data_IF_496059467145
#
_entry.id   IF_496059467145
#
_cell.length_a   1.000
_cell.length_b   1.000
_cell.length_c   1.000
_cell.angle_alpha   90.00
_cell.angle_beta   90.00
_cell.angle_gamma   90.00
#
_symmetry.space_group_name_H-M   'P 1'
#
loop_
_entity.id
_entity.type
_entity.pdbx_description
1 polymer ?
#
# COMPACT_ATOMS: atom_id res chain seq x y z
N UNK A 1 -20.20 -15.41 1.51
CA UNK A 1 -19.70 -13.84 1.65
C UNK A 1 -21.50 -12.90 1.43
N UNK A 2 -21.68 -12.32 2.45
CA UNK A 2 -22.75 -10.74 1.64
C UNK A 2 -22.39 -10.36 0.39
N UNK A 3 -23.12 -9.86 0.17
CA UNK A 3 -23.15 -8.42 -0.84
C UNK A 3 -22.09 -7.61 -0.35
N UNK A 4 -22.52 -7.25 1.13
CA UNK A 4 -21.80 -5.95 2.18
C UNK A 4 -20.38 -6.18 1.70
N UNK A 5 -19.74 -7.57 1.84
CA UNK A 5 -18.54 -7.77 2.03
C UNK A 5 -17.70 -7.44 0.53
N UNK A 6 -18.51 -7.57 -0.57
CA UNK A 6 -18.02 -7.88 -2.11
C UNK A 6 -17.88 -5.70 -1.99
N UNK A 7 -19.05 -5.36 -1.56
CA UNK A 7 -19.04 -3.84 -1.66
C UNK A 7 -18.17 -3.24 -1.07
N UNK A 8 -17.21 -3.75 0.49
CA UNK A 8 -16.74 -3.55 0.94
C UNK A 8 -15.44 -3.09 0.67
N UNK A 9 -14.93 -4.76 0.31
CA UNK A 9 -13.86 -4.91 -0.65
C UNK A 9 -13.86 -3.80 -1.98
N UNK A 10 -14.68 -3.64 -2.59
CA UNK A 10 -14.33 -2.93 -3.77
C UNK A 10 -14.50 -1.30 -3.11
N UNK A 11 -15.34 -0.87 -2.72
CA UNK A 11 -15.18 0.16 -1.96
C UNK A 11 -13.36 0.64 -1.53
N UNK A 12 -12.93 -0.33 -0.20
CA UNK A 12 -12.04 -0.07 0.08
C UNK A 12 -10.59 0.16 -0.69
N UNK A 13 -10.31 -0.47 -1.72
CA UNK A 13 -9.90 -0.64 -3.05
C UNK A 13 -9.36 0.34 -3.74
N UNK A 14 -10.69 0.61 -4.31
CA UNK A 14 -11.03 1.72 -5.14
C UNK A 14 -10.96 2.92 -4.74
N UNK A 15 -10.84 3.38 -3.17
CA UNK A 15 -10.76 4.66 -2.24
C UNK A 15 -9.09 4.90 -2.74
N UNK A 16 -8.52 3.17 -2.08
CA UNK A 16 -6.84 3.75 -2.52
C UNK A 16 -6.23 4.36 -4.10
N UNK A 17 -6.55 3.40 -4.83
CA UNK A 17 -6.49 3.56 -6.35
C UNK A 17 -6.10 4.72 -7.08
N UNK A 18 -7.07 6.02 -6.67
CA UNK A 18 -6.37 6.95 -7.19
C UNK A 18 -5.12 7.48 -6.94
N UNK A 19 -5.28 7.47 -5.60
CA UNK A 19 -3.88 7.97 -4.96
C UNK A 19 -2.65 7.15 -5.07
N UNK A 20 -2.92 5.68 -5.13
CA UNK A 20 -1.59 5.25 -5.78
C UNK A 20 -1.06 5.74 -6.99
N UNK A 21 -2.33 5.15 -8.06
CA UNK A 21 -2.14 6.12 -9.15
C UNK A 21 -1.17 7.40 -9.73
N UNK A 22 -2.04 8.17 -8.53
CA UNK A 22 -1.21 9.80 -8.43
C UNK A 22 0.28 9.87 -8.13
N UNK A 23 0.33 9.03 -7.05
CA UNK A 23 2.12 8.69 -6.41
C UNK A 23 3.02 7.59 -7.48
N UNK A 24 2.45 6.74 -7.83
CA UNK A 24 3.45 6.05 -9.20
C UNK A 24 3.79 6.81 -9.81
N UNK A 25 2.94 7.82 -10.45
CA UNK A 25 2.68 8.73 -12.07
C UNK A 25 3.82 9.90 -11.37
N UNK A 26 3.80 10.70 -10.33
CA UNK A 26 3.93 12.09 -10.25
C UNK A 26 5.28 11.61 -9.53
N UNK A 27 5.62 10.50 -8.25
CA UNK A 27 6.83 10.20 -7.68
C UNK A 27 6.81 11.72 -6.54
N UNK A 28 6.14 12.27 -6.55
CA UNK A 28 5.96 13.28 -5.18
C UNK A 28 5.41 12.49 -4.08
N UNK A 29 6.11 12.16 -3.39
CA UNK A 29 5.94 11.69 -2.10
C UNK A 29 6.36 12.65 -0.69
N UNK A 30 5.98 13.89 -0.89
CA UNK A 30 6.17 15.27 0.09
C UNK A 30 5.12 14.89 0.84
N UNK A 31 5.31 14.56 2.36
CA UNK A 31 4.53 14.78 3.10
C UNK A 31 3.68 13.06 3.74
N UNK A 32 4.39 12.40 2.66
CA UNK A 32 4.19 10.83 3.16
C UNK A 32 5.37 10.32 3.91
N UNK A 33 4.32 9.31 5.15
CA UNK A 33 5.10 8.88 6.19
C UNK A 33 5.84 7.45 5.18
N UNK A 34 6.60 7.23 5.44
CA UNK A 34 7.85 6.18 5.13
C UNK A 34 7.07 4.72 6.15
N UNK A 35 7.04 4.96 7.44
CA UNK A 35 6.58 4.00 8.89
C UNK A 35 4.95 3.48 8.29
N UNK A 36 4.46 4.56 7.86
CA UNK A 36 3.07 4.22 7.41
C UNK A 36 2.64 3.11 6.51
N UNK A 37 2.99 3.51 5.22
CA UNK A 37 3.24 2.29 4.04
C UNK A 37 4.08 1.16 4.32
N UNK A 38 5.11 1.07 5.33
CA UNK A 38 5.91 -0.32 5.85
C UNK A 38 4.94 -0.76 6.08
N UNK A 39 4.28 -0.16 7.91
CA UNK A 39 3.18 -0.90 8.72
C UNK A 39 1.62 -1.57 7.30
N UNK A 40 1.82 -0.64 6.70
CA UNK A 40 0.57 -0.94 5.83
C UNK A 40 0.61 -2.17 4.76
N UNK A 41 1.81 -2.05 4.01
CA UNK A 41 2.66 -2.99 3.34
C UNK A 41 2.25 -4.61 3.60
N UNK A 42 2.93 -4.19 5.20
CA UNK A 42 3.21 -5.82 5.70
C UNK A 42 2.05 -6.30 6.22
N UNK A 43 1.24 -5.10 6.62
CA UNK A 43 -0.44 -5.77 7.30
C UNK A 43 -1.21 -6.41 6.44
N UNK A 44 -0.83 -5.44 5.08
CA UNK A 44 -1.62 -5.82 3.93
C UNK A 44 -1.64 -7.67 3.85
N UNK A 45 0.59 -7.97 3.44
CA UNK A 45 0.60 -8.99 3.09
C UNK A 45 0.27 -10.38 4.43
N UNK A 46 0.61 -9.78 5.64
CA UNK A 46 0.05 -10.56 6.72
C UNK A 46 -1.88 -11.12 6.51
N UNK A 47 -2.60 -10.19 6.14
CA UNK A 47 -3.97 -10.33 6.08
C UNK A 47 -4.46 -10.74 4.96
N UNK A 48 -3.15 -11.25 4.14
CA UNK A 48 -3.58 -11.88 2.27
C UNK A 48 -3.43 -13.39 2.93
N UNK A 49 -2.33 -13.60 3.95
CA UNK A 49 -1.88 -14.87 4.44
C UNK A 49 -3.09 -15.31 5.19
N UNK A 50 -3.50 -14.61 6.15
CA UNK A 50 -4.54 -14.55 6.91
C UNK A 50 -5.81 -14.97 5.84
N UNK A 51 -5.89 -14.13 5.11
CA UNK A 51 -6.99 -15.21 4.19
C UNK A 51 -6.94 -16.24 3.52
N UNK A 52 -5.74 -16.39 3.23
CA UNK A 52 -5.46 -18.06 2.57
C UNK A 52 -6.12 -18.85 3.33
N UNK A 53 -5.25 -18.80 4.74
CA UNK A 53 -5.34 -19.62 5.78
C UNK A 53 -6.82 -20.06 5.71
N UNK A 54 -8.13 -19.11 6.13
CA UNK A 54 -9.24 -18.90 6.24
C UNK A 54 -9.92 -19.30 4.84
N UNK A 55 -9.88 -20.08 4.02
CA UNK A 55 -9.68 -19.98 2.68
C UNK A 55 -11.34 -18.64 2.25
N UNK A 56 -11.13 -17.64 2.39
CA UNK A 56 -11.81 -16.29 2.19
C UNK A 56 -11.69 -15.87 0.75
N UNK A 57 -12.00 -16.23 -0.62
CA UNK A 57 -12.16 -15.47 -1.20
C UNK A 57 -12.07 -13.61 -0.98
N UNK A 58 -12.57 -13.10 -0.82
CA UNK A 58 -12.90 -12.00 -0.50
C UNK A 58 -12.01 -11.15 -0.01
N UNK A 59 -11.11 -11.38 1.24
CA UNK A 59 -10.18 -11.05 1.82
C UNK A 59 -8.99 -11.18 1.15
N UNK A 60 -8.71 -12.61 0.61
CA UNK A 60 -7.45 -12.77 -0.93
C UNK A 60 -7.70 -11.46 -1.31
N UNK A 61 -8.98 -11.54 -2.49
CA UNK A 61 -8.98 -10.46 -3.16
C UNK A 61 -8.75 -9.44 -3.28
N UNK A 62 -9.16 -9.09 -2.27
CA UNK A 62 -8.50 -7.89 -1.64
C UNK A 62 -7.63 -7.18 -1.45
N UNK A 63 -7.41 -7.94 -0.49
CA UNK A 63 -5.52 -7.96 -0.12
C UNK A 63 -4.55 -7.89 -1.18
N UNK A 64 -4.73 -8.91 -2.59
CA UNK A 64 -4.06 -9.15 -3.06
C UNK A 64 -3.80 -7.66 -4.57
N UNK A 65 -4.79 -7.45 -4.22
CA UNK A 65 -5.00 -5.87 -5.28
C UNK A 65 -4.57 -4.81 -4.60
N UNK A 66 -4.73 -5.01 -3.62
CA UNK A 66 -4.46 -3.77 -2.84
C UNK A 66 -3.16 -3.97 -2.49
N UNK A 67 -2.23 -4.84 -1.92
CA UNK A 67 -0.94 -5.41 -1.92
C UNK A 67 -0.37 -4.94 -3.35
N UNK A 68 -0.72 -5.02 -4.49
CA UNK A 68 -0.59 -4.74 -5.71
C UNK A 68 0.14 -3.38 -5.78
N UNK A 69 -0.74 -2.55 -5.27
CA UNK A 69 -0.89 -0.88 -5.73
C UNK A 69 0.29 -0.80 -4.12
N UNK A 70 0.20 -1.04 -3.07
CA UNK A 70 0.75 -0.44 -2.42
C UNK A 70 2.30 -0.68 -2.06
N UNK A 71 2.53 -1.63 -2.60
CA UNK A 71 4.33 -2.17 -2.64
C UNK A 71 5.12 -1.15 -4.15
N UNK A 72 4.56 -0.52 -4.78
CA UNK A 72 5.42 0.51 -5.62
C UNK A 72 5.11 1.39 -4.67
N UNK A 73 3.72 1.78 -4.19
CA UNK A 73 4.46 3.27 -3.20
C UNK A 73 5.29 3.17 -2.60
N UNK A 74 5.04 2.18 -1.62
CA UNK A 74 6.01 1.69 -0.76
C UNK A 74 7.61 1.82 -0.82
N UNK A 75 7.55 1.45 -1.90
CA UNK A 75 9.09 1.15 -2.79
C UNK A 75 9.40 2.94 -3.36
N UNK A 76 8.96 3.53 -3.36
CA UNK A 76 8.95 4.84 -3.84
C UNK A 76 9.58 5.78 -2.88
N UNK A 77 8.72 5.85 -1.91
CA UNK A 77 8.61 6.17 -0.46
C UNK A 77 9.56 6.61 0.39
N UNK A 78 10.44 4.59 0.18
CA UNK A 78 11.36 4.34 0.47
C UNK A 78 12.84 5.01 -0.23
N UNK A 79 12.48 4.53 -1.05
CA UNK A 79 13.77 5.28 -2.20
C UNK A 79 13.92 7.09 -2.09
N UNK A 80 12.75 7.98 -2.02
CA UNK A 80 12.93 8.88 -1.66
C UNK A 80 13.29 10.10 -0.56
N UNK A 81 13.06 9.20 0.78
CA UNK A 81 13.22 9.06 2.06
C UNK A 81 14.82 8.98 1.87
N UNK A 82 15.38 7.62 1.56
CA UNK A 82 16.69 7.19 1.41
C UNK A 82 17.67 8.60 0.86
N UNK A 83 16.88 8.76 -0.48
CA UNK A 83 17.88 10.00 -0.87
C UNK A 83 17.89 11.56 0.01
N UNK A 84 16.64 11.76 0.46
CA UNK A 84 16.56 12.50 1.25
C UNK A 84 17.61 12.56 2.62
N UNK A 85 17.63 11.94 3.05
CA UNK A 85 18.30 11.57 4.11
C UNK A 85 19.82 11.38 3.68
N UNK A 86 20.50 11.24 2.73
CA UNK A 86 21.65 11.52 2.08
C UNK A 86 22.09 12.30 1.91
N UNK A 87 20.99 13.45 1.23
CA UNK A 87 21.48 14.41 0.38
C UNK A 87 21.79 15.84 2.34
N UNK A 88 20.73 15.48 3.43
CA UNK A 88 21.28 15.87 4.18
C UNK A 88 22.48 15.54 5.29
N UNK A 89 22.91 14.42 5.31
CA UNK A 89 23.95 13.91 5.17
C UNK A 89 25.47 14.33 4.86
N UNK A 90 24.76 15.01 3.42
CA UNK A 90 26.71 15.36 2.81
C UNK A 90 26.15 17.04 3.07
N UNK A 91 25.56 17.80 3.31
CA UNK A 91 25.23 19.07 3.84
C UNK A 91 25.78 19.34 5.07
N UNK A 92 26.13 18.46 5.85
CA UNK A 92 26.34 18.84 7.44
C UNK A 92 27.91 18.44 7.55
#
# INVERSE_FOLDING_TARGET
MSLIGYVAAFLTTFAFLPQALKTIKTRDTAGLSLAMYACLTVGIFLWLLHGIHQRDMALIGANAITLLLALPIFLIVLANTRAARRRESENK
#
